data_IF_605183838095
#
_entry.id   IF_605183838095
#
_cell.length_a   1.000
_cell.length_b   1.000
_cell.length_c   1.000
_cell.angle_alpha   90.00
_cell.angle_beta   90.00
_cell.angle_gamma   90.00
#
_symmetry.space_group_name_H-M   'P 1'
#
loop_
_entity.id
_entity.type
_entity.pdbx_description
1 polymer ?
#
# COMPACT_ATOMS: atom_id res chain seq x y z
N UNK A 1 -4.62 -32.54 -6.73
CA UNK A 1 -3.34 -33.39 -7.65
C UNK A 1 -2.63 -33.80 -6.63
N UNK A 2 -2.95 -35.11 -6.28
CA UNK A 2 -1.48 -35.68 -5.71
C UNK A 2 -0.41 -36.17 -6.48
N UNK A 3 1.13 -35.36 -6.14
CA UNK A 3 2.05 -35.65 -6.87
C UNK A 3 2.88 -37.09 -6.29
N UNK A 4 3.28 -38.25 -7.56
CA UNK A 4 3.09 -39.12 -7.54
C UNK A 4 4.59 -38.90 -6.97
N UNK A 5 4.68 -39.97 -5.85
CA UNK A 5 5.86 -40.24 -5.24
C UNK A 5 7.02 -40.46 -5.80
N UNK A 6 8.20 -39.55 -5.63
CA UNK A 6 9.74 -39.53 -6.58
C UNK A 6 9.44 -38.15 -7.40
N UNK A 7 8.28 -37.84 -7.85
CA UNK A 7 8.31 -36.53 -9.20
C UNK A 7 7.93 -35.26 -8.01
N UNK A 8 8.52 -34.04 -8.95
CA UNK A 8 8.36 -32.81 -8.15
C UNK A 8 7.72 -32.10 -9.37
N UNK A 9 6.80 -30.98 -8.99
CA UNK A 9 6.20 -30.26 -10.21
C UNK A 9 7.06 -28.95 -9.97
N UNK A 10 7.03 -28.69 -11.61
CA UNK A 10 7.80 -27.46 -12.15
C UNK A 10 7.08 -26.32 -12.36
N UNK A 11 7.64 -25.18 -12.33
CA UNK A 11 6.76 -23.68 -12.61
C UNK A 11 5.48 -23.78 -13.70
N UNK A 12 6.11 -24.88 -14.40
CA UNK A 12 4.73 -24.48 -15.59
C UNK A 12 4.13 -25.65 -15.59
N UNK A 13 3.32 -26.55 -14.27
CA UNK A 13 2.80 -27.16 -13.71
C UNK A 13 3.17 -28.71 -14.17
N UNK A 14 4.23 -28.91 -14.96
CA UNK A 14 4.55 -30.63 -15.43
C UNK A 14 5.61 -31.44 -13.95
N UNK A 15 5.04 -32.73 -14.24
CA UNK A 15 5.33 -33.59 -13.25
C UNK A 15 6.97 -34.09 -13.65
N UNK A 16 8.02 -33.82 -13.08
CA UNK A 16 9.33 -33.98 -13.33
C UNK A 16 10.29 -35.02 -12.21
N UNK A 17 10.58 -36.31 -12.77
CA UNK A 17 11.15 -37.39 -11.70
C UNK A 17 12.61 -35.99 -11.14
N UNK A 18 12.32 -36.54 -9.50
CA UNK A 18 12.99 -35.55 -8.61
C UNK A 18 14.69 -36.02 -9.18
N UNK A 19 15.14 -37.53 -9.76
CA UNK A 19 16.39 -37.49 -9.94
C UNK A 19 16.67 -36.56 -11.41
N UNK A 20 15.87 -36.06 -12.34
CA UNK A 20 16.05 -35.28 -13.61
C UNK A 20 16.12 -33.75 -13.09
N UNK A 21 16.22 -33.64 -12.09
CA UNK A 21 16.23 -32.19 -11.29
C UNK A 21 17.60 -32.20 -11.24
N UNK A 22 17.81 -31.05 -11.46
CA UNK A 22 19.49 -30.63 -11.13
C UNK A 22 19.87 -30.44 -9.42
N UNK A 23 20.91 -30.93 -8.64
CA UNK A 23 21.03 -30.79 -7.62
C UNK A 23 21.24 -29.82 -7.09
N UNK A 24 21.72 -28.58 -7.85
CA UNK A 24 21.20 -27.20 -7.44
C UNK A 24 20.20 -26.67 -7.11
N UNK A 25 19.29 -26.76 -8.15
CA UNK A 25 17.86 -25.98 -7.97
C UNK A 25 17.07 -27.38 -7.07
N UNK A 26 17.82 -28.37 -6.82
CA UNK A 26 17.15 -29.35 -5.25
C UNK A 26 17.23 -28.25 -4.35
N UNK A 27 18.62 -28.02 -4.27
CA UNK A 27 19.11 -27.01 -2.74
C UNK A 27 18.86 -25.57 -2.87
N UNK A 28 18.48 -24.87 -4.39
CA UNK A 28 17.82 -23.74 -4.20
C UNK A 28 16.00 -23.80 -3.60
N UNK A 29 15.37 -24.35 -3.95
CA UNK A 29 14.07 -24.90 -3.71
C UNK A 29 14.15 -25.66 -1.91
N UNK A 30 14.86 -26.14 -1.63
CA UNK A 30 14.75 -26.32 0.17
C UNK A 30 14.99 -25.32 0.73
N UNK A 31 16.04 -24.40 0.59
CA UNK A 31 16.64 -23.19 1.18
C UNK A 31 15.40 -21.86 0.74
N UNK A 32 14.99 -21.88 -0.12
CA UNK A 32 13.84 -21.28 -0.37
C UNK A 32 12.44 -21.77 0.36
N UNK A 33 11.94 -22.77 0.33
CA UNK A 33 10.70 -23.53 1.32
C UNK A 33 11.08 -23.00 2.41
N UNK A 34 12.24 -23.28 3.09
CA UNK A 34 12.99 -23.19 4.46
C UNK A 34 12.84 -22.02 4.79
N UNK A 35 13.33 -20.70 4.30
CA UNK A 35 12.83 -19.63 4.62
C UNK A 35 11.58 -18.86 4.02
N UNK A 36 10.75 -19.31 3.22
CA UNK A 36 9.27 -19.13 3.70
C UNK A 36 8.52 -19.53 4.99
N UNK A 37 8.82 -20.97 5.15
CA UNK A 37 7.82 -21.35 6.29
C UNK A 37 9.04 -20.35 7.58
N UNK A 38 9.56 -20.12 7.35
CA UNK A 38 10.25 -19.39 8.82
C UNK A 38 9.69 -17.94 8.69
N UNK A 39 9.69 -16.97 7.55
CA UNK A 39 8.83 -15.73 6.91
C UNK A 39 7.13 -16.05 7.40
N UNK A 40 6.66 -17.03 7.07
CA UNK A 40 5.35 -17.34 7.73
C UNK A 40 4.76 -16.75 9.11
N UNK A 41 5.74 -17.60 9.84
CA UNK A 41 5.84 -17.71 11.41
C UNK A 41 5.86 -16.26 11.53
N UNK A 42 7.12 -16.01 11.35
CA UNK A 42 7.60 -14.06 11.61
C UNK A 42 5.79 -13.43 11.06
N UNK A 43 5.39 -13.71 9.92
CA UNK A 43 4.32 -12.69 9.66
C UNK A 43 2.96 -12.88 10.40
N UNK A 44 3.11 -14.18 10.79
CA UNK A 44 1.44 -14.65 11.98
C UNK A 44 2.02 -13.99 13.24
N UNK A 45 3.43 -14.28 14.32
CA UNK A 45 3.69 -13.20 14.82
C UNK A 45 3.35 -11.48 15.27
N UNK A 46 3.73 -11.19 13.86
CA UNK A 46 3.41 -9.68 13.69
C UNK A 46 2.10 -9.43 13.11
N UNK A 47 1.33 -10.20 12.86
CA UNK A 47 -0.53 -9.94 13.09
C UNK A 47 -1.11 -10.09 13.90
N UNK A 48 -0.53 -10.87 14.55
CA UNK A 48 -1.18 -11.15 16.41
C UNK A 48 -0.41 -10.26 17.14
N UNK A 49 0.71 -9.65 16.98
CA UNK A 49 1.43 -8.49 17.94
C UNK A 49 0.48 -7.41 17.02
N UNK A 50 0.55 -6.98 16.19
CA UNK A 50 -0.60 -5.79 15.58
C UNK A 50 -2.09 -5.74 16.13
N UNK A 51 -2.62 -7.07 16.43
CA UNK A 51 -3.89 -7.25 16.72
C UNK A 51 -4.20 -6.60 18.19
N UNK A 52 -3.26 -7.57 18.96
CA UNK A 52 -3.35 -7.34 20.51
C UNK A 52 -3.02 -6.01 20.73
N UNK A 53 -2.24 -5.01 20.02
CA UNK A 53 -1.13 -3.53 20.54
C UNK A 53 -2.41 -3.07 20.26
N UNK A 54 -2.92 -2.73 18.99
CA UNK A 54 -4.71 -2.00 18.84
C UNK A 54 -5.58 -2.49 19.66
N UNK A 55 -5.69 -4.03 20.56
CA UNK A 55 -7.05 -3.98 21.31
C UNK A 55 -6.55 -3.30 22.99
N UNK A 56 -5.41 -3.06 22.65
CA UNK A 56 -5.43 -2.96 24.42
C UNK A 56 -4.64 -1.27 24.29
N UNK A 57 -4.53 -1.17 23.47
CA UNK A 57 -4.24 0.87 22.87
C UNK A 57 -6.02 1.43 23.11
N UNK A 58 -7.05 0.53 22.63
CA UNK A 58 -8.38 0.62 22.56
C UNK A 58 -9.00 0.41 23.92
N UNK A 59 -8.37 -0.60 24.14
CA UNK A 59 -8.91 -0.73 25.97
C UNK A 59 -8.52 0.63 26.58
N UNK A 60 -6.92 0.61 26.68
CA UNK A 60 -6.55 1.61 27.63
C UNK A 60 -7.23 3.33 27.32
N UNK A 61 -7.82 3.74 25.88
CA UNK A 61 -8.43 4.25 26.09
C UNK A 61 -9.71 4.65 26.30
N UNK A 62 -10.36 3.60 26.59
CA UNK A 62 -11.62 3.06 27.02
C UNK A 62 -11.46 3.24 28.68
N UNK A 63 -10.73 2.78 29.62
CA UNK A 63 -10.40 2.78 30.71
C UNK A 63 -10.16 4.71 31.21
N UNK A 64 -9.27 5.13 30.20
CA UNK A 64 -8.65 6.53 30.97
C UNK A 64 -10.26 7.48 30.69
N UNK A 65 -11.23 6.87 29.62
CA UNK A 65 -12.52 7.65 29.59
C UNK A 65 -13.57 7.66 30.65
N UNK A 66 -13.44 6.38 31.05
CA UNK A 66 -14.37 5.88 32.13
C UNK A 66 -13.98 6.45 33.45
N UNK A 67 -12.51 6.59 33.66
CA UNK A 67 -11.87 6.68 35.12
C UNK A 67 -12.16 8.46 35.02
N UNK A 68 -11.23 9.00 34.26
CA UNK A 68 -11.21 10.58 34.28
C UNK A 68 -12.11 11.29 33.14
N UNK A 69 -12.86 10.75 32.37
CA UNK A 69 -13.91 11.46 31.49
C UNK A 69 -13.05 12.44 30.41
N UNK A 70 -11.78 11.80 30.61
CA UNK A 70 -10.41 12.39 29.14
C UNK A 70 -10.28 11.23 28.20
N UNK A 71 -10.93 12.29 27.38
CA UNK A 71 -10.70 11.91 25.47
C UNK A 71 -9.55 11.60 25.42
N UNK A 72 -8.43 10.77 25.27
CA UNK A 72 -7.21 10.59 24.78
C UNK A 72 -7.02 10.20 23.46
N UNK A 73 -6.74 10.76 22.00
CA UNK A 73 -6.79 10.22 20.95
C UNK A 73 -6.72 11.79 20.34
N UNK A 74 -5.90 11.56 19.32
CA UNK A 74 -5.98 12.61 18.12
C UNK A 74 -7.02 12.37 16.84
N UNK A 75 -6.76 12.87 15.75
CA UNK A 75 -7.70 12.98 14.50
C UNK A 75 -7.80 11.53 14.26
N UNK A 76 -9.01 11.43 14.03
CA UNK A 76 -9.32 10.15 13.15
C UNK A 76 -8.94 8.49 13.81
N UNK A 77 -8.72 8.71 15.31
CA UNK A 77 -8.01 7.41 16.03
C UNK A 77 -6.24 7.20 15.99
N UNK A 78 -5.67 8.36 15.55
CA UNK A 78 -4.06 8.13 15.97
C UNK A 78 -3.67 8.51 17.01
N UNK A 79 -2.82 7.80 17.76
CA UNK A 79 -2.89 8.25 19.17
C UNK A 79 -0.96 7.55 19.34
N UNK A 80 -0.46 8.80 20.42
CA UNK A 80 1.05 8.11 20.94
C UNK A 80 0.33 8.19 22.07
N UNK A 81 1.27 7.50 23.13
CA UNK A 81 1.57 6.59 24.26
C UNK A 81 3.13 6.46 24.34
N UNK A 82 3.91 7.49 25.75
CA UNK A 82 5.00 7.48 25.97
C UNK A 82 5.14 6.66 27.09
N UNK A 83 6.24 6.09 27.43
CA UNK A 83 6.62 5.65 29.02
C UNK A 83 6.68 6.90 30.00
N UNK A 84 6.16 5.90 31.15
CA UNK A 84 6.80 6.96 32.24
C UNK A 84 7.61 7.70 32.41
N UNK A 85 9.09 6.63 31.91
CA UNK A 85 9.89 7.33 32.01
C UNK A 85 10.45 8.47 31.01
N UNK A 86 9.64 8.43 29.95
CA UNK A 86 10.16 8.98 28.68
C UNK A 86 10.92 8.59 27.71
N UNK A 87 11.08 7.52 28.06
CA UNK A 87 12.07 6.33 27.14
C UNK A 87 11.39 5.79 25.76
N UNK A 88 10.38 5.49 26.23
CA UNK A 88 9.84 4.65 24.84
C UNK A 88 8.58 5.21 24.42
N UNK A 89 8.42 4.95 23.23
CA UNK A 89 7.06 5.26 22.27
C UNK A 89 6.18 4.77 21.73
N UNK A 90 5.32 4.59 21.66
CA UNK A 90 4.25 3.47 20.63
C UNK A 90 3.24 4.72 20.15
N UNK A 91 3.46 4.77 18.92
CA UNK A 91 2.38 5.48 17.79
C UNK A 91 1.23 4.69 17.35
N UNK A 92 0.02 5.06 17.37
CA UNK A 92 -0.81 4.26 16.51
C UNK A 92 -1.42 5.36 14.96
N UNK A 93 -0.89 4.98 13.96
CA UNK A 93 -0.86 5.98 13.16
C UNK A 93 -2.05 5.24 11.98
N UNK A 94 -3.32 5.42 12.17
CA UNK A 94 -4.52 5.10 10.98
C UNK A 94 -4.46 6.16 9.60
N UNK A 95 -3.72 5.32 8.66
CA UNK A 95 -3.56 5.98 7.38
C UNK A 95 -5.14 5.59 6.42
N UNK A 96 -4.98 7.03 5.99
CA UNK A 96 -6.36 6.69 4.74
C UNK A 96 -5.25 5.94 3.85
N UNK A 97 -5.62 4.80 3.39
CA UNK A 97 -5.16 3.94 2.16
C UNK A 97 -6.56 4.22 1.15
N UNK A 98 -5.52 5.80 0.67
CA UNK A 98 -6.99 5.87 -0.85
C UNK A 98 -5.91 4.84 -1.80
N UNK A 99 -6.78 3.91 -2.13
CA UNK A 99 -6.57 2.86 -3.38
C UNK A 99 -7.45 3.40 -4.64
N UNK A 100 -7.20 3.83 -5.46
CA UNK A 100 -7.98 4.42 -6.52
C UNK A 100 -7.44 2.91 -7.66
N UNK A 101 -8.75 2.70 -8.28
CA UNK A 101 -8.93 1.48 -8.98
C UNK A 101 -8.65 1.95 -10.65
N UNK A 102 -8.43 0.83 -11.80
CA UNK A 102 -8.39 1.14 -12.62
C UNK A 102 -9.06 2.73 -13.57
N UNK A 103 -10.21 2.89 -12.99
CA UNK A 103 -11.02 4.04 -13.04
C UNK A 103 -10.24 5.18 -13.29
N UNK A 104 -9.13 5.67 -12.50
CA UNK A 104 -8.33 6.54 -12.35
C UNK A 104 -7.47 6.76 -13.51
N UNK A 105 -6.93 5.97 -13.92
CA UNK A 105 -6.14 5.57 -15.64
C UNK A 105 -7.03 6.08 -16.56
N UNK A 106 -8.46 5.85 -16.33
CA UNK A 106 -9.30 6.18 -17.72
C UNK A 106 -9.39 7.94 -17.35
N UNK A 107 -9.44 8.18 -16.23
CA UNK A 107 -9.88 9.27 -16.10
C UNK A 107 -8.19 10.68 -16.30
N UNK A 108 -7.78 9.93 -16.07
CA UNK A 108 -5.86 10.71 -16.79
C UNK A 108 -5.77 10.76 -18.44
N UNK A 109 -6.53 9.60 -19.06
CA UNK A 109 -6.56 9.79 -20.56
C UNK A 109 -7.66 11.07 -20.29
N UNK A 110 -9.20 10.98 -20.02
CA UNK A 110 -9.57 11.71 -20.74
C UNK A 110 -9.04 13.37 -19.91
N UNK A 111 -8.55 13.86 -18.83
CA UNK A 111 -7.46 15.12 -18.80
C UNK A 111 -6.68 15.07 -19.59
N UNK A 112 -6.00 14.48 -20.07
CA UNK A 112 -5.02 15.08 -20.55
C UNK A 112 -5.20 15.22 -22.59
N UNK A 113 -6.25 14.09 -22.63
CA UNK A 113 -7.51 15.12 -23.64
C UNK A 113 -8.02 16.64 -23.82
N UNK A 114 -8.10 16.54 -22.75
CA UNK A 114 -8.67 18.30 -21.95
C UNK A 114 -7.17 19.03 -22.24
N UNK A 115 -6.36 18.95 -21.36
CA UNK A 115 -5.28 19.43 -21.32
C UNK A 115 -4.71 19.56 -22.52
N UNK A 116 -4.59 18.39 -23.66
CA UNK A 116 -4.03 18.97 -24.66
C UNK A 116 -4.14 19.62 -25.87
N UNK A 117 -5.85 20.36 -25.74
CA UNK A 117 -6.95 21.14 -26.32
C UNK A 117 -6.86 22.91 -25.82
N UNK A 118 -6.30 22.69 -24.37
CA UNK A 118 -6.15 23.53 -23.74
C UNK A 118 -4.97 24.68 -23.58
N UNK A 119 -3.82 23.37 -24.54
CA UNK A 119 -2.80 24.15 -24.37
C UNK A 119 -2.39 24.16 -25.68
N UNK A 120 -3.95 23.91 -26.46
CA UNK A 120 -3.03 23.83 -27.95
C UNK A 120 -3.19 25.70 -28.78
N UNK A 121 -1.78 25.98 -28.60
CA UNK A 121 -1.74 27.89 -28.82
C UNK A 121 -0.44 27.88 -27.62
N UNK A 122 -0.44 27.39 -26.50
CA UNK A 122 0.20 28.13 -25.65
C UNK A 122 1.82 27.39 -25.94
N UNK A 123 2.36 28.78 -24.72
CA UNK A 123 4.19 28.35 -25.59
C UNK A 123 4.38 26.44 -24.85
N UNK A 124 4.67 26.23 -25.40
CA UNK A 124 6.20 24.82 -25.79
C UNK A 124 6.23 24.35 -23.85
N UNK A 125 6.95 25.61 -23.23
CA UNK A 125 7.57 24.97 -22.37
C UNK A 125 6.49 25.09 -21.17
N UNK A 126 5.54 25.94 -21.39
CA UNK A 126 4.35 25.98 -20.16
C UNK A 126 3.55 24.81 -20.69
N UNK A 127 3.26 24.28 -21.81
CA UNK A 127 2.82 22.50 -21.83
C UNK A 127 3.36 21.33 -21.16
N UNK A 128 5.49 21.82 -21.44
CA UNK A 128 5.86 20.63 -20.49
C UNK A 128 5.64 20.83 -19.31
N UNK A 129 5.84 21.89 -18.74
CA UNK A 129 5.64 21.94 -16.99
C UNK A 129 4.30 21.67 -16.58
N UNK A 130 3.17 21.91 -17.17
CA UNK A 130 1.91 21.28 -16.66
C UNK A 130 1.87 19.95 -17.26
N UNK A 131 2.37 19.25 -17.83
CA UNK A 131 2.26 17.59 -18.52
C UNK A 131 3.12 17.24 -17.48
N UNK A 132 4.24 17.41 -16.71
CA UNK A 132 5.57 17.28 -16.03
C UNK A 132 5.03 17.16 -14.75
N UNK A 133 4.09 18.50 -14.05
CA UNK A 133 3.20 18.11 -13.06
C UNK A 133 2.59 16.83 -12.55
N UNK A 134 2.00 16.58 -13.89
CA UNK A 134 0.79 15.57 -13.67
C UNK A 134 1.89 14.18 -14.04
N UNK A 135 2.97 14.20 -14.27
CA UNK A 135 4.01 12.67 -14.81
C UNK A 135 4.57 12.38 -13.79
N UNK A 136 4.01 11.43 -13.51
CA UNK A 136 3.73 10.47 -12.05
C UNK A 136 5.38 9.48 -12.75
N UNK A 137 6.40 9.73 -12.15
CA UNK A 137 7.75 9.25 -11.91
C UNK A 137 7.20 7.58 -11.99
N UNK A 138 8.09 7.29 -12.10
CA UNK A 138 8.87 5.47 -12.33
C UNK A 138 7.51 4.38 -11.47
N UNK A 139 6.73 5.12 -10.57
CA UNK A 139 6.29 4.21 -9.60
C UNK A 139 4.27 4.38 -10.22
N UNK A 140 4.24 4.84 -11.26
CA UNK A 140 2.68 4.97 -11.34
C UNK A 140 1.88 5.45 -10.81
N UNK A 141 2.09 6.12 -9.33
CA UNK A 141 1.19 5.69 -8.71
C UNK A 141 0.74 7.78 -8.56
N UNK A 142 -0.43 7.33 -8.97
CA UNK A 142 -1.13 9.50 -9.12
C UNK A 142 -1.14 9.56 -7.59
N UNK A 143 -0.56 10.67 -7.09
CA UNK A 143 -0.76 11.19 -5.76
C UNK A 143 -2.21 11.16 -5.60
N UNK A 144 -3.01 11.03 -4.84
CA UNK A 144 -4.67 11.11 -4.16
C UNK A 144 -4.46 12.10 -4.07
N UNK A 145 -3.62 13.01 -2.86
CA UNK A 145 -3.95 14.49 -2.65
C UNK A 145 -3.93 14.97 -3.43
N UNK A 146 -3.18 15.53 -4.90
CA UNK A 146 -3.20 15.85 -5.78
C UNK A 146 -4.35 16.22 -6.44
N UNK A 147 -4.86 15.09 -7.10
CA UNK A 147 -5.98 14.74 -7.18
C UNK A 147 -7.16 15.57 -7.10
N UNK A 148 -7.37 15.07 -5.56
CA UNK A 148 -8.50 15.62 -4.45
C UNK A 148 -7.96 16.98 -4.88
N UNK A 149 -6.73 17.96 -4.58
CA UNK A 149 -6.57 19.07 -4.92
C UNK A 149 -7.61 19.98 -5.79
N UNK A 150 -7.44 19.03 -7.07
CA UNK A 150 -8.08 19.82 -8.62
C UNK A 150 -9.19 19.93 -8.17
N UNK A 151 -10.05 19.28 -7.36
CA UNK A 151 -11.61 19.87 -7.04
C UNK A 151 -11.86 20.87 -6.04
N UNK A 152 -10.74 21.56 -6.18
CA UNK A 152 -10.62 22.56 -4.76
C UNK A 152 -10.78 23.90 -5.99
N UNK A 153 -9.96 23.81 -7.17
CA UNK A 153 -10.22 24.61 -8.35
C UNK A 153 -11.32 24.70 -9.04
N UNK A 154 -12.28 26.07 -8.99
CA UNK A 154 -13.56 26.48 -9.80
C UNK A 154 -13.25 26.72 -11.39
N UNK A 155 -13.03 25.35 -11.70
CA UNK A 155 -12.67 26.05 -13.11
C UNK A 155 -13.81 25.45 -14.06
N UNK A 156 -14.38 26.34 -14.65
CA UNK A 156 -15.53 26.81 -15.33
C UNK A 156 -15.42 25.59 -17.11
N UNK A 157 -15.18 25.02 -16.83
CA UNK A 157 -15.87 24.08 -18.41
C UNK A 157 -16.62 23.18 -18.30
N UNK A 158 -17.22 22.81 -19.85
CA UNK A 158 -18.38 22.10 -19.47
C UNK A 158 -18.08 20.70 -19.51
N UNK A 159 -16.86 20.51 -20.11
CA UNK A 159 -16.38 18.85 -19.36
C UNK A 159 -15.78 18.68 -18.46
N UNK A 160 -15.49 19.72 -17.39
CA UNK A 160 -14.99 19.84 -16.08
C UNK A 160 -16.06 19.56 -14.66
N UNK A 161 -16.40 18.63 -14.74
CA UNK A 161 -17.89 18.05 -13.48
C UNK A 161 -17.50 16.92 -12.84
#
# INVERSE_FOLDING_TARGET
MSIPEGYMQDAQGRLVPRENVKPQDLLEDELVRSLHAKAGLIAQDLASFKKEGFSDVAALQELLHEQYQARIGGAKGNTTLSSYDGHLRVSVCMGENISFGPELQVAKSLLDEVFERWTDGANANLKTIVMDAFDVGKEGKLSATKILGLRRHNVSDPEWK
#
